data_IF_689671847505
#
_entry.id   IF_689671847505
#
_cell.length_a   1.000
_cell.length_b   1.000
_cell.length_c   1.000
_cell.angle_alpha   90.00
_cell.angle_beta   90.00
_cell.angle_gamma   90.00
#
_symmetry.space_group_name_H-M   'P 1'
#
loop_
_entity.id
_entity.type
_entity.pdbx_description
1 polymer ?
#
# COMPACT_ATOMS: atom_id res chain seq x y z
N UNK A 1 -11.08 8.68 24.88
CA UNK A 1 -11.28 6.87 24.86
C UNK A 1 -11.55 6.73 22.81
N UNK A 2 -10.42 5.40 22.99
CA UNK A 2 -10.34 4.97 21.76
C UNK A 2 -11.67 4.35 21.55
N UNK A 3 -12.70 5.13 20.91
CA UNK A 3 -13.64 4.27 20.34
C UNK A 3 -13.05 3.61 19.20
N UNK A 4 -12.94 2.10 19.49
CA UNK A 4 -12.38 0.99 18.99
C UNK A 4 -14.16 0.79 17.39
N UNK A 5 -13.47 0.67 16.15
CA UNK A 5 -14.34 1.38 15.10
C UNK A 5 -15.16 -0.37 14.80
N UNK A 6 -16.61 0.54 14.39
CA UNK A 6 -17.28 -0.68 14.69
C UNK A 6 -17.86 -1.11 13.63
N UNK A 7 -17.67 -2.42 12.67
CA UNK A 7 -18.01 -3.05 11.46
C UNK A 7 -18.93 -3.90 11.28
N UNK A 8 -19.60 -3.08 9.98
CA UNK A 8 -20.94 -3.69 9.31
C UNK A 8 -20.43 -4.67 8.21
N UNK A 9 -20.27 -5.72 7.74
CA UNK A 9 -19.85 -6.78 6.95
C UNK A 9 -21.33 -7.12 6.29
N UNK A 10 -21.27 -6.89 4.78
CA UNK A 10 -22.15 -7.17 4.11
C UNK A 10 -21.58 -8.11 2.44
N UNK A 11 -21.83 -9.26 2.43
CA UNK A 11 -21.19 -9.99 1.23
C UNK A 11 -22.38 -10.15 -0.39
N UNK A 12 -21.89 -10.46 -0.63
CA UNK A 12 -22.36 -10.29 -1.77
C UNK A 12 -21.80 -11.66 -2.56
N UNK A 13 -22.49 -12.88 -1.80
CA UNK A 13 -21.79 -14.09 -1.94
C UNK A 13 -21.70 -14.76 -3.26
N UNK A 14 -22.99 -14.51 -4.43
CA UNK A 14 -22.79 -14.89 -5.75
C UNK A 14 -21.78 -14.24 -6.20
N UNK A 15 -21.58 -13.10 -6.21
CA UNK A 15 -20.09 -12.44 -6.84
C UNK A 15 -18.99 -12.84 -6.39
N UNK A 16 -19.05 -13.15 -5.25
CA UNK A 16 -17.67 -13.51 -4.31
C UNK A 16 -17.12 -14.67 -4.61
N UNK A 17 -18.30 -15.83 -4.55
CA UNK A 17 -18.38 -17.45 -4.53
C UNK A 17 -18.45 -18.03 -5.98
N UNK A 18 -18.63 -17.22 -7.03
CA UNK A 18 -18.41 -17.09 -8.35
C UNK A 18 -16.90 -16.96 -8.82
N UNK A 19 -16.31 -15.40 -8.23
CA UNK A 19 -15.18 -15.03 -8.85
C UNK A 19 -14.35 -15.89 -8.64
N UNK A 20 -14.32 -16.67 -6.73
CA UNK A 20 -13.54 -17.26 -6.63
C UNK A 20 -13.38 -18.52 -7.00
N UNK A 21 -14.79 -18.96 -7.49
CA UNK A 21 -14.50 -20.78 -8.11
C UNK A 21 -13.75 -20.91 -9.49
N UNK A 22 -14.00 -19.40 -10.15
CA UNK A 22 -13.24 -19.30 -11.42
C UNK A 22 -12.20 -19.22 -11.61
N UNK A 23 -11.06 -18.35 -10.86
CA UNK A 23 -9.96 -17.87 -10.77
C UNK A 23 -9.50 -18.62 -9.86
N UNK A 24 -10.15 -19.32 -8.97
CA UNK A 24 -9.24 -20.17 -7.77
C UNK A 24 -9.38 -21.89 -7.97
N UNK A 25 -8.85 -22.25 -9.41
CA UNK A 25 -9.18 -23.28 -9.76
C UNK A 25 -10.14 -24.09 -9.22
N UNK A 26 -11.00 -24.02 -8.76
CA UNK A 26 -12.74 -24.70 -8.46
C UNK A 26 -12.53 -24.37 -6.93
N UNK A 27 -11.46 -24.46 -5.90
CA UNK A 27 -11.64 -24.56 -4.64
C UNK A 27 -12.70 -23.70 -4.06
N UNK A 28 -13.88 -23.77 -2.62
CA UNK A 28 -14.55 -23.18 -2.32
C UNK A 28 -13.95 -22.25 -1.59
N UNK A 29 -15.21 -20.62 -1.80
CA UNK A 29 -14.28 -19.89 -1.02
C UNK A 29 -14.73 -19.88 0.40
N UNK A 30 -13.63 -19.56 1.19
CA UNK A 30 -13.20 -19.24 2.67
C UNK A 30 -13.12 -18.24 3.00
N UNK A 31 -14.18 -18.05 3.77
CA UNK A 31 -14.65 -16.64 5.16
C UNK A 31 -12.73 -16.36 5.88
N UNK A 32 -12.64 -17.22 6.43
CA UNK A 32 -12.04 -17.18 7.36
C UNK A 32 -10.63 -16.02 6.93
N UNK A 33 -10.19 -16.16 5.92
CA UNK A 33 -8.99 -14.72 5.54
C UNK A 33 -10.07 -13.23 5.91
N UNK A 34 -11.03 -13.24 5.41
CA UNK A 34 -11.93 -12.09 4.98
C UNK A 34 -11.96 -11.38 6.96
N UNK A 35 -12.39 -12.93 7.84
CA UNK A 35 -12.58 -12.74 9.03
C UNK A 35 -11.86 -12.16 9.91
N UNK A 36 -10.23 -12.91 9.65
CA UNK A 36 -9.18 -12.58 10.07
C UNK A 36 -8.45 -10.67 9.61
N UNK A 37 -8.56 -10.40 8.11
CA UNK A 37 -8.01 -8.79 8.15
C UNK A 37 -9.04 -7.65 8.66
N UNK A 38 -10.40 -8.41 8.89
CA UNK A 38 -11.33 -7.70 9.71
C UNK A 38 -11.10 -7.30 11.02
N UNK A 39 -10.68 -8.53 11.85
CA UNK A 39 -10.54 -8.40 13.13
C UNK A 39 -8.99 -7.36 13.43
N UNK A 40 -7.98 -7.13 12.62
CA UNK A 40 -7.35 -6.29 12.54
C UNK A 40 -7.93 -4.37 12.47
N UNK A 41 -9.22 -4.86 11.72
CA UNK A 41 -9.46 -2.94 11.65
C UNK A 41 -10.51 -2.38 12.54
N UNK A 42 -10.92 -3.58 13.16
CA UNK A 42 -12.08 -3.41 14.54
C UNK A 42 -13.19 -4.48 14.74
N UNK A 43 -14.05 -3.71 15.56
CA UNK A 43 -15.30 -5.01 16.03
C UNK A 43 -16.26 -5.35 14.98
N UNK A 44 -16.11 -6.27 14.68
CA UNK A 44 -17.57 -6.56 13.26
C UNK A 44 -18.63 -7.08 14.25
N UNK A 45 -19.71 -6.11 13.74
CA UNK A 45 -20.67 -6.13 15.02
C UNK A 45 -21.85 -6.51 13.90
N UNK A 46 -21.85 -6.33 12.74
CA UNK A 46 -23.03 -7.10 11.53
C UNK A 46 -22.21 -8.09 10.54
N UNK A 47 -22.56 -9.08 10.44
CA UNK A 47 -22.12 -9.81 9.74
C UNK A 47 -23.60 -10.51 8.94
N UNK A 48 -23.65 -10.18 7.33
CA UNK A 48 -24.96 -10.28 6.76
C UNK A 48 -24.24 -11.24 4.94
N UNK A 49 -24.86 -12.20 4.38
CA UNK A 49 -24.70 -12.47 2.99
C UNK A 49 -25.94 -12.70 2.29
N UNK A 50 -26.26 -12.35 1.24
CA UNK A 50 -26.97 -12.11 0.01
C UNK A 50 -26.51 -13.08 -1.10
N UNK A 51 -27.72 -14.04 -1.07
CA UNK A 51 -27.93 -15.36 -2.32
C UNK A 51 -28.83 -15.80 -2.28
N UNK A 52 -29.55 -16.12 -3.22
CA UNK A 52 -29.89 -17.39 -3.42
C UNK A 52 -29.75 -18.71 -3.01
N UNK A 53 -29.94 -18.59 -1.89
CA UNK A 53 -29.04 -20.25 -0.84
C UNK A 53 -29.08 -21.37 -1.47
N UNK A 54 -30.18 -21.82 -2.26
CA UNK A 54 -30.86 -23.09 -3.19
C UNK A 54 -29.80 -23.24 -3.92
N UNK A 55 -28.74 -22.73 -4.34
CA UNK A 55 -27.17 -22.95 -5.58
C UNK A 55 -25.95 -22.94 -4.94
N UNK A 56 -26.12 -22.47 -2.96
CA UNK A 56 -24.74 -22.69 -2.08
C UNK A 56 -25.53 -23.21 -1.10
N UNK A 57 -25.43 -24.51 -0.74
CA UNK A 57 -26.37 -25.26 0.32
C UNK A 57 -24.94 -26.07 1.36
N UNK A 58 -24.01 -26.06 0.12
CA UNK A 58 -22.57 -26.71 1.52
C UNK A 58 -22.19 -25.21 1.58
N UNK A 59 -21.90 -24.30 1.37
CA UNK A 59 -22.01 -23.41 1.89
C UNK A 59 -21.96 -22.41 3.12
N UNK A 60 -23.32 -23.06 3.24
CA UNK A 60 -24.11 -22.41 4.23
C UNK A 60 -23.57 -22.39 5.72
N UNK A 61 -23.08 -24.10 5.73
CA UNK A 61 -22.57 -24.46 6.51
C UNK A 61 -21.48 -23.55 7.35
N UNK A 62 -20.58 -23.82 6.57
CA UNK A 62 -19.43 -22.58 6.73
C UNK A 62 -19.80 -21.08 7.45
N UNK A 63 -20.75 -20.25 6.52
CA UNK A 63 -21.25 -19.33 7.00
C UNK A 63 -21.70 -19.23 8.22
N UNK A 64 -22.70 -19.85 8.40
CA UNK A 64 -23.25 -20.12 10.22
C UNK A 64 -22.43 -20.48 10.98
N UNK A 65 -21.49 -21.41 11.04
CA UNK A 65 -20.58 -21.19 12.34
C UNK A 65 -19.23 -20.17 11.93
N UNK A 66 -19.16 -19.58 11.14
CA UNK A 66 -18.89 -17.78 11.03
C UNK A 66 -19.62 -16.35 11.88
N UNK A 67 -20.69 -17.06 12.32
CA UNK A 67 -21.66 -16.28 12.65
C UNK A 67 -22.49 -15.35 11.58
N UNK A 68 -22.37 -15.42 10.41
CA UNK A 68 -22.82 -14.75 9.30
C UNK A 68 -24.28 -14.97 9.11
N UNK A 69 -25.17 -13.94 8.79
CA UNK A 69 -26.45 -13.98 8.97
C UNK A 69 -26.87 -14.39 6.89
N UNK A 70 -27.58 -15.29 6.92
CA UNK A 70 -27.61 -15.79 5.67
C UNK A 70 -29.26 -15.07 5.22
N UNK A 71 -28.81 -13.87 4.44
CA UNK A 71 -30.28 -13.34 3.84
C UNK A 71 -30.37 -14.24 2.54
N UNK A 72 -31.99 -14.72 2.38
CA UNK A 72 -32.25 -15.67 1.30
C UNK A 72 -32.76 -14.63 0.31
N UNK A 73 -32.18 -14.77 -0.95
CA UNK A 73 -32.84 -13.87 -2.13
C UNK A 73 -33.42 -14.56 -2.93
N UNK A 74 -35.03 -15.36 -2.75
CA UNK A 74 -35.54 -16.10 -3.69
C UNK A 74 -35.52 -15.52 -5.29
N UNK A 75 -34.80 -16.14 -6.48
CA UNK A 75 -35.04 -15.90 -7.64
C UNK A 75 -35.60 -16.22 -8.10
N UNK A 76 -36.40 -15.24 -8.80
CA UNK A 76 -38.12 -15.62 -9.72
C UNK A 76 -38.11 -16.22 -10.88
N UNK A 77 -39.09 -16.92 -11.16
CA UNK A 77 -38.26 -17.57 -12.44
C UNK A 77 -38.89 -16.95 -13.79
N UNK A 78 -38.35 -16.21 -14.45
CA UNK A 78 -38.31 -15.61 -15.87
C UNK A 78 -37.93 -13.95 -15.47
N UNK A 79 -37.44 -13.42 -13.84
CA UNK A 79 -36.92 -12.56 -14.33
C UNK A 79 -34.96 -12.81 -14.28
N UNK A 80 -34.66 -11.36 -14.98
CA UNK A 80 -33.29 -11.30 -14.93
C UNK A 80 -32.55 -11.24 -13.91
N UNK A 81 -31.58 -12.28 -13.56
CA UNK A 81 -31.00 -13.21 -12.68
C UNK A 81 -30.17 -12.12 -11.42
N UNK A 82 -29.98 -10.80 -11.55
CA UNK A 82 -28.97 -10.30 -11.43
C UNK A 82 -29.24 -9.29 -10.68
N UNK A 83 -30.49 -8.19 -10.13
CA UNK A 83 -30.37 -7.10 -9.70
C UNK A 83 -31.05 -7.27 -7.79
N UNK A 84 -31.63 -8.54 -7.42
CA UNK A 84 -32.31 -8.55 -6.45
C UNK A 84 -31.73 -8.31 -5.15
N UNK A 85 -30.16 -9.07 -5.27
CA UNK A 85 -29.83 -9.23 -4.06
C UNK A 85 -28.78 -7.48 -4.02
N UNK A 86 -28.70 -7.36 -4.83
CA UNK A 86 -27.70 -6.23 -4.64
C UNK A 86 -28.92 -4.59 -4.29
N UNK A 87 -29.72 -5.05 -4.92
CA UNK A 87 -30.63 -3.90 -4.13
C UNK A 87 -30.89 -4.30 -2.69
N UNK A 88 -31.52 -5.40 -2.10
CA UNK A 88 -31.84 -5.64 -0.73
C UNK A 88 -30.26 -5.41 0.23
N UNK A 89 -29.53 -6.00 -0.47
CA UNK A 89 -28.30 -5.29 0.03
C UNK A 89 -27.76 -3.38 0.67
N UNK A 90 -28.35 -3.01 -0.66
CA UNK A 90 -27.88 -1.55 -0.61
C UNK A 90 -28.94 -0.97 0.66
N UNK A 91 -30.11 -1.46 0.60
CA UNK A 91 -31.03 -0.77 1.09
C UNK A 91 -30.92 -1.48 2.64
N UNK A 92 -30.28 -2.58 2.72
CA UNK A 92 -29.96 -2.87 4.39
C UNK A 92 -29.07 -1.61 4.92
N UNK A 93 -28.08 -1.97 3.86
CA UNK A 93 -26.67 -1.26 4.77
C UNK A 93 -26.66 0.28 4.66
N UNK A 94 -27.76 1.32 3.79
CA UNK A 94 -28.59 2.28 4.05
C UNK A 94 -29.23 2.40 5.39
N UNK A 95 -29.91 1.54 5.44
CA UNK A 95 -30.82 1.59 6.23
C UNK A 95 -30.00 1.29 7.84
N UNK A 96 -29.21 0.54 7.98
CA UNK A 96 -28.10 0.25 9.01
C UNK A 96 -27.28 1.37 9.28
N UNK A 97 -26.84 2.39 8.21
CA UNK A 97 -26.27 3.14 8.59
C UNK A 97 -27.05 4.35 9.23
N UNK A 98 -28.14 4.53 9.22
CA UNK A 98 -29.35 5.47 9.91
C UNK A 98 -29.65 5.29 11.09
N UNK A 99 -29.91 3.92 11.45
CA UNK A 99 -30.45 3.20 12.66
C UNK A 99 -29.27 3.49 13.55
N UNK A 100 -28.28 2.57 12.84
CA UNK A 100 -27.36 2.44 13.78
C UNK A 100 -25.45 3.46 13.96
N UNK A 101 -25.86 4.49 14.27
CA UNK A 101 -25.41 5.57 14.34
C UNK A 101 -23.77 5.31 14.79
N UNK A 102 -23.46 4.21 16.04
CA UNK A 102 -22.44 3.39 16.46
C UNK A 102 -21.82 3.05 15.31
N UNK A 103 -21.92 2.29 13.94
CA UNK A 103 -20.85 1.71 12.69
C UNK A 103 -20.59 3.20 12.20
N UNK A 104 -18.93 3.15 12.26
CA UNK A 104 -18.48 3.75 11.49
C UNK A 104 -18.23 3.52 10.02
N UNK A 105 -17.90 2.00 10.23
CA UNK A 105 -16.95 1.32 8.71
C UNK A 105 -17.72 0.38 8.39
N UNK A 106 -18.02 0.31 7.30
CA UNK A 106 -19.08 -0.60 6.75
C UNK A 106 -17.70 -1.50 5.34
N UNK A 107 -17.80 -2.57 5.21
CA UNK A 107 -17.51 -3.60 4.53
C UNK A 107 -17.90 -4.11 3.64
N UNK A 108 -17.86 -3.75 1.86
CA UNK A 108 -18.77 -4.28 0.82
C UNK A 108 -17.92 -5.16 0.46
N UNK A 109 -18.32 -6.68 -0.03
CA UNK A 109 -17.83 -7.39 -0.35
C UNK A 109 -18.07 -8.23 -1.61
N UNK A 110 -17.44 -7.37 -2.79
CA UNK A 110 -17.97 -7.64 -3.97
C UNK A 110 -17.08 -6.94 -5.35
N UNK A 111 -17.13 -7.84 -6.55
CA UNK A 111 -16.44 -7.09 -7.42
C UNK A 111 -17.30 -5.96 -8.56
N UNK A 112 -18.43 -6.35 -7.83
CA UNK A 112 -19.17 -4.91 -8.80
C UNK A 112 -19.27 -3.42 -8.92
N UNK A 113 -19.37 -2.65 -9.55
CA UNK A 113 -19.19 -1.62 -9.40
C UNK A 113 -20.43 -0.77 -9.14
N UNK A 114 -21.28 -1.45 -9.76
CA UNK A 114 -22.56 -0.90 -9.65
C UNK A 114 -23.04 -0.86 -8.32
N UNK A 115 -21.84 -1.15 -6.86
CA UNK A 115 -22.11 -0.72 -5.94
C UNK A 115 -21.94 0.62 -5.61
N UNK A 116 -21.15 1.00 -6.54
CA UNK A 116 -20.49 2.38 -6.45
C UNK A 116 -21.07 3.77 -5.68
N UNK A 117 -22.25 3.61 -5.78
CA UNK A 117 -23.63 4.83 -5.76
C UNK A 117 -23.70 4.49 -4.36
N UNK A 118 -23.93 2.85 -3.34
CA UNK A 118 -24.11 2.93 -2.05
C UNK A 118 -22.48 3.61 -1.42
N UNK A 119 -21.78 2.75 -2.26
CA UNK A 119 -20.56 3.12 -1.41
C UNK A 119 -20.09 4.80 -1.50
N UNK A 120 -20.56 5.85 -2.31
CA UNK A 120 -20.68 7.07 -2.26
C UNK A 120 -21.65 7.70 -1.32
N UNK A 121 -22.76 6.90 -1.07
CA UNK A 121 -23.88 7.36 -0.14
C UNK A 121 -23.52 7.10 1.29
N UNK A 122 -22.42 5.91 1.51
CA UNK A 122 -22.06 6.01 3.22
C UNK A 122 -20.80 6.73 3.59
N UNK A 123 -20.58 6.98 2.44
CA UNK A 123 -19.41 8.04 2.57
C UNK A 123 -19.66 9.51 3.05
N UNK A 124 -21.05 10.08 2.43
CA UNK A 124 -22.00 11.22 2.53
C UNK A 124 -22.00 11.40 4.02
N UNK A 125 -22.53 9.86 4.58
CA UNK A 125 -23.03 9.76 5.49
C UNK A 125 -21.71 9.93 6.48
N UNK A 126 -20.58 9.87 6.37
CA UNK A 126 -19.56 9.90 7.58
C UNK A 126 -18.65 8.91 7.84
N UNK A 127 -19.37 7.37 6.84
CA UNK A 127 -18.55 6.39 7.40
C UNK A 127 -17.63 6.07 6.07
N UNK A 128 -16.96 5.08 7.10
CA UNK A 128 -15.92 4.51 5.91
C UNK A 128 -15.78 3.37 5.63
N UNK A 129 -15.72 3.35 4.17
CA UNK A 129 -15.93 2.10 3.32
C UNK A 129 -14.97 1.22 2.95
N UNK A 130 -15.27 0.25 3.15
CA UNK A 130 -13.33 -0.75 2.36
C UNK A 130 -14.31 -2.15 1.86
N UNK A 131 -13.65 -1.62 0.87
CA UNK A 131 -14.25 -2.57 -0.40
C UNK A 131 -13.22 -4.28 -0.21
N UNK A 132 -13.66 -5.33 -1.20
CA UNK A 132 -13.07 -6.35 -0.58
C UNK A 132 -13.87 -7.65 -1.79
N UNK A 133 -12.86 -7.23 -2.88
CA UNK A 133 -13.52 -8.36 -4.01
C UNK A 133 -11.79 -9.63 -4.70
N UNK A 134 -12.14 -10.08 -5.50
CA UNK A 134 -11.51 -10.95 -5.85
C UNK A 134 -10.80 -10.23 -7.31
N UNK A 135 -9.83 -10.40 -7.13
CA UNK A 135 -9.04 -9.14 -8.15
C UNK A 135 -9.47 -9.30 -9.56
N UNK A 136 -9.36 -10.09 -10.28
CA UNK A 136 -9.73 -11.00 -11.75
C UNK A 136 -10.78 -10.79 -11.81
N UNK A 137 -12.22 -10.56 -11.38
CA UNK A 137 -12.90 -10.14 -11.49
C UNK A 137 -13.84 -9.08 -10.67
N UNK A 138 -13.00 -7.91 -10.30
CA UNK A 138 -13.55 -6.77 -9.54
C UNK A 138 -13.59 -5.90 -10.68
N UNK A 139 -14.38 -4.97 -10.57
CA UNK A 139 -14.39 -3.69 -11.95
C UNK A 139 -13.55 -2.50 -11.46
N UNK A 140 -12.59 -2.50 -11.94
CA UNK A 140 -11.50 -1.34 -11.64
C UNK A 140 -12.15 0.25 -11.51
N UNK A 141 -13.60 0.38 -11.53
CA UNK A 141 -14.25 1.76 -11.18
C UNK A 141 -14.41 1.71 -9.67
N UNK A 142 -14.68 0.11 -9.15
CA UNK A 142 -14.95 0.16 -7.79
C UNK A 142 -13.56 0.38 -6.39
N UNK A 143 -12.41 0.08 -6.46
CA UNK A 143 -11.80 0.36 -5.24
C UNK A 143 -11.61 1.88 -5.70
N UNK A 144 -11.36 3.10 -6.34
CA UNK A 144 -11.16 4.28 -6.45
C UNK A 144 -12.72 4.73 -5.75
N UNK A 145 -13.51 4.02 -5.64
CA UNK A 145 -14.92 4.84 -4.80
C UNK A 145 -14.57 4.26 -2.90
N UNK A 146 -13.68 3.77 -2.86
CA UNK A 146 -13.84 3.49 -1.71
C UNK A 146 -12.80 3.85 -1.07
N UNK A 147 -12.97 3.84 0.50
CA UNK A 147 -11.83 4.55 1.44
C UNK A 147 -10.15 3.42 1.40
N UNK A 148 -11.02 2.14 1.22
CA UNK A 148 -9.78 1.30 1.38
C UNK A 148 -10.26 -0.28 0.49
N UNK A 149 -9.22 -0.72 -0.43
CA UNK A 149 -9.74 -1.66 -0.84
C UNK A 149 -8.94 -3.16 -0.74
N UNK A 150 -9.69 -3.88 -0.64
CA UNK A 150 -8.80 -5.46 -0.25
C UNK A 150 -8.90 -6.95 -0.88
N UNK A 151 -8.10 -6.84 -1.91
CA UNK A 151 -8.29 -8.22 -3.13
C UNK A 151 -8.14 -9.38 -2.05
N UNK A 152 -9.35 -10.22 -2.19
CA UNK A 152 -9.29 -11.95 -0.96
C UNK A 152 -7.94 -12.59 -2.07
N UNK A 153 -7.68 -12.52 -2.80
CA UNK A 153 -6.48 -13.31 -3.47
C UNK A 153 -5.12 -13.17 -2.83
N UNK A 154 -5.37 -11.71 -2.08
CA UNK A 154 -3.95 -11.72 -1.81
C UNK A 154 -4.06 -11.46 0.12
N UNK A 155 -5.19 -11.98 0.59
CA UNK A 155 -5.29 -11.96 1.85
C UNK A 155 -4.37 -13.11 2.53
N UNK A 156 -3.98 -13.41 3.35
CA UNK A 156 -3.26 -14.49 4.02
C UNK A 156 -3.84 -15.31 4.48
N UNK A 157 -3.59 -16.55 4.11
CA UNK A 157 -4.24 -17.66 4.12
C UNK A 157 -4.95 -18.06 2.62
N UNK A 158 -4.64 -17.54 2.19
CA UNK A 158 -5.56 -17.76 0.42
C UNK A 158 -4.53 -18.16 -0.47
N UNK A 159 -4.65 -19.52 -0.28
CA UNK A 159 -3.46 -20.60 -2.08
C UNK A 159 -4.04 -20.31 -2.64
N UNK A 160 -3.41 -18.93 -3.45
CA UNK A 160 -3.83 -18.60 -4.76
C UNK A 160 -2.89 -19.54 -5.76
N UNK A 161 -3.11 -21.11 -6.51
CA UNK A 161 -2.44 -21.88 -7.54
C UNK A 161 -2.56 -20.89 -8.62
N UNK A 162 -1.12 -20.25 -9.18
CA UNK A 162 -1.25 -20.10 -10.51
C UNK A 162 -2.06 -20.57 -11.27
N UNK A 163 -2.80 -20.19 -12.09
CA UNK A 163 -3.60 -21.07 -13.21
C UNK A 163 -3.05 -20.49 -14.18
N UNK A 164 -2.50 -21.64 -14.78
CA UNK A 164 -1.81 -21.82 -16.28
C UNK A 164 -2.66 -21.61 -17.28
N UNK A 165 -2.58 -20.24 -17.97
CA UNK A 165 -3.21 -19.82 -18.94
C UNK A 165 -3.95 -20.57 -19.63
N UNK A 166 -5.58 -20.95 -19.36
CA UNK A 166 -5.88 -22.10 -20.29
C UNK A 166 -5.55 -21.57 -22.34
N UNK A 167 -4.74 -21.35 -22.99
CA UNK A 167 -4.32 -21.25 -23.62
C UNK A 167 -5.46 -22.33 -24.59
N UNK A 168 -6.66 -21.82 -25.42
CA UNK A 168 -7.52 -22.78 -26.46
C UNK A 168 -6.84 -23.29 -27.38
N UNK A 169 -7.31 -24.85 -26.97
CA UNK A 169 -7.13 -25.52 -28.33
C UNK A 169 -8.70 -25.89 -28.79
N UNK A 170 -8.68 -25.51 -30.14
CA UNK A 170 -10.37 -25.79 -30.50
C UNK A 170 -10.59 -27.72 -30.77
N UNK A 171 -12.18 -27.37 -30.74
CA UNK A 171 -12.76 -28.72 -30.88
C UNK A 171 -12.19 -29.70 -31.94
N UNK A 172 -12.56 -31.13 -31.29
CA UNK A 172 -12.97 -32.26 -31.88
C UNK A 172 -13.07 -33.49 -31.26
N UNK A 173 -14.40 -34.46 -31.23
CA UNK A 173 -15.52 -34.83 -31.30
C UNK A 173 -14.86 -36.43 -30.51
N UNK A 174 -15.77 -36.82 -29.74
CA UNK A 174 -15.89 -38.40 -29.67
C UNK A 174 -15.03 -39.12 -29.05
N UNK A 175 -15.93 -40.06 -27.90
CA UNK A 175 -15.55 -41.09 -26.56
C UNK A 175 -15.47 -42.51 -27.16
N UNK A 176 -15.76 -43.27 -25.91
CA UNK A 176 -14.48 -43.35 -24.78
C UNK A 176 -14.09 -45.04 -24.97
N UNK A 177 -12.56 -45.66 -24.16
CA UNK A 177 -12.59 -46.57 -23.38
C UNK A 177 -11.06 -47.12 -23.21
N UNK A 178 -10.98 -47.27 -21.58
CA UNK A 178 -10.38 -48.26 -20.50
C UNK A 178 -9.04 -47.49 -20.43
N UNK A 179 -8.80 -48.29 -19.12
CA UNK A 179 -7.40 -47.98 -17.85
C UNK A 179 -6.31 -49.08 -18.41
N UNK A 180 -5.26 -48.81 -18.28
CA UNK A 180 -4.08 -49.64 -17.71
C UNK A 180 -3.44 -48.84 -17.05
N UNK A 181 -2.99 -49.15 -15.96
CA UNK A 181 -1.59 -48.47 -14.94
C UNK A 181 -0.30 -48.95 -15.63
N UNK A 182 0.27 -48.16 -15.65
CA UNK A 182 1.73 -48.32 -15.98
C UNK A 182 2.59 -47.00 -14.94
N UNK A 183 3.26 -47.83 -13.89
CA UNK A 183 4.24 -47.04 -13.21
C UNK A 183 5.36 -46.69 -13.99
N UNK A 184 6.14 -45.62 -14.09
CA UNK A 184 7.32 -45.00 -14.49
C UNK A 184 8.03 -43.80 -14.16
N UNK A 185 8.72 -43.51 -13.39
CA UNK A 185 9.94 -43.01 -13.61
C UNK A 185 9.73 -41.74 -13.40
N UNK A 186 10.35 -40.65 -12.23
CA UNK A 186 10.42 -39.37 -11.73
C UNK A 186 11.59 -38.73 -13.10
N UNK A 187 10.83 -37.95 -13.30
CA UNK A 187 11.78 -36.91 -14.55
C UNK A 187 11.44 -35.49 -13.89
N UNK A 188 12.70 -34.96 -12.53
CA UNK A 188 12.48 -33.62 -12.59
C UNK A 188 12.03 -32.80 -13.35
N UNK A 189 11.40 -31.78 -13.64
CA UNK A 189 11.42 -30.74 -14.73
C UNK A 189 11.95 -29.78 -13.53
N UNK A 190 12.95 -29.13 -14.19
CA UNK A 190 13.98 -27.76 -13.60
C UNK A 190 12.44 -26.75 -13.79
N UNK A 191 12.49 -26.01 -12.82
CA UNK A 191 11.26 -25.14 -13.05
C UNK A 191 11.87 -23.94 -13.77
N UNK A 192 11.89 -23.43 -14.38
CA UNK A 192 11.73 -22.20 -15.42
C UNK A 192 11.07 -21.03 -14.13
N UNK A 193 12.18 -19.88 -14.27
CA UNK A 193 12.16 -19.17 -13.25
C UNK A 193 10.73 -18.28 -13.24
N UNK A 194 10.30 -18.28 -12.00
CA UNK A 194 9.18 -17.82 -11.80
C UNK A 194 9.23 -16.20 -12.63
N UNK A 195 8.33 -15.85 -13.11
CA UNK A 195 7.57 -14.70 -13.55
C UNK A 195 7.76 -13.63 -12.65
N UNK A 196 9.10 -12.84 -12.40
CA UNK A 196 9.19 -11.92 -11.50
C UNK A 196 7.69 -11.02 -11.55
N UNK A 197 6.16 -11.04 -10.38
CA UNK A 197 5.76 -10.59 -10.31
C UNK A 197 6.41 -9.27 -9.94
N UNK A 198 5.29 -7.83 -11.27
CA UNK A 198 6.19 -6.63 -10.67
C UNK A 198 6.20 -6.19 -9.80
N UNK A 199 6.80 -6.55 -9.34
CA UNK A 199 7.41 -5.66 -7.36
C UNK A 199 7.61 -3.97 -8.12
N UNK A 200 6.27 -3.40 -7.78
CA UNK A 200 6.37 -1.90 -7.77
C UNK A 200 7.06 -1.28 -7.33
N UNK A 201 7.83 -0.19 -8.80
CA UNK A 201 9.56 0.39 -8.09
C UNK A 201 9.10 1.04 -6.57
N UNK A 202 10.21 0.90 -6.12
CA UNK A 202 10.51 1.02 -4.81
C UNK A 202 11.16 3.04 -4.75
N UNK A 203 11.70 3.73 -5.66
CA UNK A 203 11.46 4.44 -5.94
C UNK A 203 10.38 5.11 -5.91
N UNK A 204 9.34 4.87 -6.79
CA UNK A 204 8.46 5.58 -7.01
C UNK A 204 7.46 5.88 -5.79
N UNK A 205 7.63 4.50 -4.82
CA UNK A 205 7.11 5.00 -3.66
C UNK A 205 7.32 5.55 -3.07
N UNK A 206 9.00 5.70 -3.09
CA UNK A 206 9.89 6.67 -2.25
C UNK A 206 9.17 8.10 -2.43
N UNK A 207 8.92 8.39 -3.43
CA UNK A 207 8.77 9.47 -4.01
C UNK A 207 7.44 9.76 -3.34
N UNK A 208 5.99 9.29 -3.47
CA UNK A 208 4.88 9.38 -3.21
C UNK A 208 5.25 9.25 -1.67
N UNK A 209 5.73 8.85 -1.23
CA UNK A 209 5.78 9.19 0.74
C UNK A 209 6.37 10.54 1.13
N UNK A 210 7.00 10.83 0.14
CA UNK A 210 8.43 11.82 0.48
C UNK A 210 6.76 13.09 0.04
N UNK A 211 6.59 13.09 -0.65
CA UNK A 211 5.58 14.53 -1.21
C UNK A 211 4.61 14.34 -0.47
N UNK A 212 3.97 13.20 0.24
CA UNK A 212 2.68 13.15 0.88
C UNK A 212 2.71 13.46 2.26
N UNK A 213 4.29 13.51 2.70
CA UNK A 213 4.79 13.44 4.35
C UNK A 213 5.17 15.40 3.55
N UNK A 214 6.08 16.01 3.09
CA UNK A 214 5.95 17.40 2.77
C UNK A 214 4.39 18.21 2.74
N UNK A 215 3.49 16.80 1.94
CA UNK A 215 1.95 17.86 1.59
C UNK A 215 1.42 17.84 3.21
N UNK A 216 1.32 17.49 3.80
CA UNK A 216 0.86 17.31 5.51
C UNK A 216 1.54 17.75 5.94
N UNK A 217 2.92 18.22 6.46
CA UNK A 217 3.53 18.73 6.87
C UNK A 217 3.15 20.68 6.83
N UNK A 218 3.25 20.72 5.65
CA UNK A 218 3.15 21.99 4.93
C UNK A 218 1.40 22.76 5.19
N UNK A 219 0.37 21.54 5.35
CA UNK A 219 -1.01 21.73 5.41
C UNK A 219 -1.60 21.62 6.93
N UNK A 220 -0.71 21.21 7.90
CA UNK A 220 -1.34 20.99 9.14
C UNK A 220 -0.10 21.47 10.10
N UNK A 221 -0.22 22.29 11.66
CA UNK A 221 0.52 22.73 12.52
C UNK A 221 0.86 21.43 13.53
N UNK A 222 0.60 20.07 12.92
CA UNK A 222 0.55 18.92 13.90
C UNK A 222 1.55 18.02 13.13
N UNK A 223 2.33 16.84 14.12
CA UNK A 223 3.12 15.65 14.04
C UNK A 223 2.68 15.02 13.24
N UNK A 224 2.85 14.29 11.86
CA UNK A 224 2.38 13.34 10.92
C UNK A 224 3.04 11.97 11.63
N UNK A 225 2.12 11.46 12.07
CA UNK A 225 2.24 10.43 12.55
C UNK A 225 1.72 9.16 11.65
N UNK A 226 2.86 7.89 11.85
CA UNK A 226 2.70 6.66 10.65
C UNK A 226 1.12 6.57 10.32
N UNK A 227 0.19 6.25 10.87
CA UNK A 227 -1.15 5.85 11.12
C UNK A 227 -1.98 7.14 10.25
N UNK A 228 -1.57 8.20 10.59
CA UNK A 228 -2.13 9.55 9.22
C UNK A 228 -1.25 9.53 8.08
N UNK A 229 -0.04 9.54 8.15
CA UNK A 229 0.29 9.18 6.89
C UNK A 229 -0.13 7.77 5.75
N UNK A 230 -0.33 6.33 6.62
CA UNK A 230 -1.42 5.59 5.89
C UNK A 230 -2.41 5.91 5.45
N UNK A 231 -3.28 6.13 6.41
CA UNK A 231 -4.87 7.19 6.01
C UNK A 231 -4.82 7.73 4.75
N UNK A 232 -3.56 8.72 4.47
CA UNK A 232 -3.56 9.62 3.18
C UNK A 232 -2.64 8.60 2.03
N UNK A 233 -2.01 8.00 2.53
CA UNK A 233 -1.48 7.27 1.01
C UNK A 233 -2.95 6.30 0.73
N UNK A 234 -3.82 5.50 1.39
CA UNK A 234 -5.18 4.93 1.66
C UNK A 234 -6.12 5.88 0.75
N UNK A 235 -6.25 6.92 0.95
CA UNK A 235 -6.77 8.10 0.32
C UNK A 235 -6.66 8.53 -1.18
N UNK A 236 -5.39 8.36 -1.57
CA UNK A 236 -4.48 8.67 -2.85
C UNK A 236 -4.93 7.28 -4.01
N UNK A 237 -4.45 6.08 -3.75
CA UNK A 237 -4.84 5.08 -3.52
C UNK A 237 -5.13 3.41 -2.68
N UNK A 238 -6.48 3.47 -2.72
CA UNK A 238 -7.53 2.92 -2.27
C UNK A 238 -6.52 1.03 -2.08
N UNK A 239 -6.24 0.83 -3.30
CA UNK A 239 -5.79 -0.46 -3.69
C UNK A 239 -4.71 -0.67 -2.47
N UNK A 240 -3.71 0.18 -2.16
CA UNK A 240 -2.21 0.43 -1.41
C UNK A 240 -2.11 -1.06 -0.53
N UNK A 241 -1.13 -1.90 -0.82
CA UNK A 241 -0.34 -2.53 0.36
C UNK A 241 1.06 -2.63 0.15
N UNK A 242 1.45 -2.73 1.57
CA UNK A 242 2.75 -2.80 1.85
C UNK A 242 3.50 -4.27 1.38
N UNK A 243 2.66 -5.22 1.15
CA UNK A 243 2.92 -6.32 0.74
C UNK A 243 3.26 -6.57 -1.07
N UNK A 244 3.12 -5.46 -1.87
CA UNK A 244 3.59 -5.29 -3.19
C UNK A 244 4.74 -4.45 -3.15
N UNK A 245 5.33 -4.69 -2.19
CA UNK A 245 6.68 -3.51 -2.08
C UNK A 245 7.69 -4.77 -1.23
N UNK A 246 7.11 -5.66 -0.76
CA UNK A 246 7.64 -7.14 -0.05
C UNK A 246 7.66 -6.67 1.40
N UNK A 247 6.91 -5.76 2.19
CA UNK A 247 6.75 -5.38 3.47
C UNK A 247 5.49 -6.24 3.78
N UNK A 248 6.12 -6.92 5.34
CA UNK A 248 4.87 -7.18 6.34
C UNK A 248 3.75 -5.98 6.88
N UNK A 249 4.60 -5.29 7.14
CA UNK A 249 3.86 -3.92 7.85
C UNK A 249 4.11 -2.92 7.32
N UNK A 250 3.49 -1.67 7.79
CA UNK A 250 3.24 -0.25 7.33
C UNK A 250 4.77 0.28 8.20
N UNK A 251 4.70 0.03 9.33
CA UNK A 251 6.27 0.27 10.05
C UNK A 251 7.65 -0.64 9.88
N UNK A 252 7.54 -1.60 9.00
CA UNK A 252 8.65 -2.13 8.16
C UNK A 252 8.99 -1.31 7.09
N UNK A 253 8.33 -0.77 5.96
CA UNK A 253 8.31 0.30 5.23
C UNK A 253 9.01 1.43 5.35
N UNK A 254 8.19 1.90 6.48
CA UNK A 254 8.85 2.89 6.92
C UNK A 254 10.34 3.18 7.54
N UNK A 255 10.45 1.91 8.09
CA UNK A 255 11.80 1.75 8.80
C UNK A 255 13.04 1.16 8.06
N UNK A 256 12.50 0.95 6.55
CA UNK A 256 13.08 0.51 5.41
C UNK A 256 13.35 1.77 4.71
N UNK A 257 12.85 2.97 4.65
CA UNK A 257 12.41 4.25 4.02
C UNK A 257 13.67 5.29 4.77
N UNK A 258 13.40 4.96 5.95
CA UNK A 258 13.98 6.02 7.05
C UNK A 258 15.40 5.05 6.57
N UNK A 259 15.90 4.43 6.58
CA UNK A 259 17.48 3.88 5.93
C UNK A 259 17.68 4.16 4.88
N UNK A 260 16.91 4.65 3.87
CA UNK A 260 17.33 4.83 2.64
C UNK A 260 17.28 6.78 2.61
N UNK A 261 17.41 7.40 4.17
CA UNK A 261 17.21 8.67 4.32
C UNK A 261 15.76 9.60 3.47
N UNK A 262 14.86 8.87 2.97
CA UNK A 262 13.82 9.36 2.38
C UNK A 262 12.77 10.09 3.55
N UNK A 263 12.83 9.32 4.78
CA UNK A 263 12.04 10.02 5.94
C UNK A 263 12.75 9.53 6.88
N UNK A 264 12.43 10.43 8.33
CA UNK A 264 12.83 10.37 9.63
C UNK A 264 11.87 9.63 10.62
N UNK A 265 11.83 8.48 11.64
CA UNK A 265 11.00 8.24 12.13
C UNK A 265 11.52 8.88 13.80
N UNK A 266 10.27 9.43 14.19
CA UNK A 266 10.61 9.32 15.91
C UNK A 266 9.98 8.82 16.66
N UNK A 267 9.89 8.86 18.03
CA UNK A 267 8.65 8.26 18.72
C UNK A 267 7.50 9.06 19.12
N UNK A 268 6.20 8.32 18.22
CA UNK A 268 5.40 9.23 18.55
C UNK A 268 4.39 9.06 19.61
N UNK A 269 3.62 9.59 19.66
CA UNK A 269 2.60 9.89 20.92
C UNK A 269 1.56 8.83 21.01
N UNK A 270 1.60 7.52 20.40
CA UNK A 270 0.91 6.08 20.79
C UNK A 270 2.29 5.22 20.30
N UNK A 271 2.28 3.80 21.46
CA UNK A 271 3.64 2.93 21.46
C UNK A 271 3.04 1.91 20.28
N UNK A 272 3.97 2.41 18.73
CA UNK A 272 3.71 1.61 17.70
C UNK A 272 3.31 2.44 16.29
N UNK A 273 3.14 4.27 16.64
CA UNK A 273 3.03 4.78 16.01
C UNK A 273 3.74 6.10 16.04
N UNK A 274 4.86 5.80 14.64
CA UNK A 274 6.13 6.87 15.22
C UNK A 274 5.38 7.96 14.68
N UNK A 275 6.14 8.75 14.76
CA UNK A 275 6.49 10.50 13.65
C UNK A 275 6.81 10.20 12.88
N UNK A 276 6.76 10.48 11.41
CA UNK A 276 7.54 10.45 10.29
C UNK A 276 7.62 11.98 9.95
N UNK A 277 8.80 12.39 9.78
CA UNK A 277 9.18 13.83 9.33
C UNK A 277 9.89 13.36 8.05
N UNK A 278 9.69 14.51 6.73
CA UNK A 278 11.11 14.70 6.35
C UNK A 278 12.41 14.77 6.90
N UNK A 279 13.75 14.45 6.16
CA UNK A 279 15.02 14.89 7.05
C UNK A 279 15.23 16.07 7.29
N UNK A 280 15.65 16.76 8.44
CA UNK A 280 15.65 18.36 7.99
C UNK A 280 16.25 19.12 7.49
N UNK A 281 15.88 19.88 6.43
CA UNK A 281 16.41 20.77 5.20
C UNK A 281 17.53 21.87 5.95
N UNK A 282 17.25 21.91 7.78
CA UNK A 282 18.29 22.25 8.54
C UNK A 282 19.81 21.76 8.89
N UNK A 283 19.76 20.55 8.35
CA UNK A 283 21.01 20.19 8.31
C UNK A 283 21.75 20.34 7.57
N UNK A 284 21.57 20.44 5.64
CA UNK A 284 22.50 21.33 4.71
C UNK A 284 22.53 22.51 5.30
N UNK A 285 21.33 23.58 5.45
CA UNK A 285 21.98 24.93 6.06
C UNK A 285 23.16 25.23 7.12
N UNK A 286 22.88 24.08 7.86
CA UNK A 286 24.35 23.75 9.29
C UNK A 286 25.32 23.32 8.58
N UNK A 287 25.48 22.60 7.83
CA UNK A 287 26.24 21.84 7.15
C UNK A 287 26.86 22.70 5.75
N UNK A 288 26.16 23.99 4.79
CA UNK A 288 26.55 24.56 3.85
C UNK A 288 27.58 25.86 5.02
N UNK A 289 26.86 26.18 5.87
CA UNK A 289 27.65 26.90 7.19
C UNK A 289 29.17 26.39 7.49
N UNK A 290 28.69 25.59 7.94
CA UNK A 290 30.32 24.49 8.34
C UNK A 290 31.26 24.42 7.27
N UNK A 291 30.60 24.12 5.48
CA UNK A 291 31.54 24.23 4.69
C UNK A 291 32.56 25.65 4.75
N UNK A 292 31.43 26.51 4.55
CA UNK A 292 32.14 28.00 4.78
C UNK A 292 32.89 28.58 5.98
N UNK A 293 32.51 27.70 7.22
CA UNK A 293 33.16 28.37 8.03
C UNK A 293 34.99 27.88 8.05
N UNK A 294 34.63 25.92 7.82
CA UNK A 294 36.12 25.55 6.93
C UNK A 294 36.54 26.08 5.99
N UNK A 295 36.13 26.48 5.48
CA UNK A 295 37.03 27.01 3.82
C UNK A 295 37.49 28.42 4.34
N UNK A 296 36.66 29.17 4.77
CA UNK A 296 37.46 30.57 5.65
C UNK A 296 38.54 30.49 6.27
N UNK A 297 38.68 29.43 7.36
CA UNK A 297 39.69 29.09 8.22
C UNK A 297 40.77 28.91 7.70
N UNK A 298 40.60 28.10 6.24
CA UNK A 298 41.78 27.17 5.18
C UNK A 298 42.17 28.50 4.55
N UNK A 299 41.41 29.56 4.28
CA UNK A 299 41.86 30.53 3.28
C UNK A 299 42.09 31.57 3.73
N UNK A 300 42.30 31.55 5.23
CA UNK A 300 43.14 32.58 5.81
C UNK A 300 42.81 34.23 5.17
N UNK A 301 43.72 34.81 4.28
CA UNK A 301 43.56 36.15 3.66
C UNK A 301 43.03 36.28 2.35
N UNK A 302 42.15 35.33 1.96
CA UNK A 302 41.30 35.37 0.09
C UNK A 302 42.34 33.96 -0.17
N UNK A 303 42.89 33.15 -0.15
CA UNK A 303 42.93 32.02 -0.65
C UNK A 303 42.28 31.30 -1.39
N UNK A 304 42.11 30.48 -2.35
CA UNK A 304 41.11 29.55 -2.88
C UNK A 304 41.97 28.09 -2.28
N UNK A 305 40.81 27.66 -1.73
CA UNK A 305 41.15 26.18 -1.05
C UNK A 305 40.38 24.96 -1.85
N UNK A 306 41.66 23.81 -2.35
CA UNK A 306 41.01 22.53 -3.06
C UNK A 306 40.26 22.40 -2.62
N UNK A 307 39.30 21.29 -3.60
CA UNK A 307 38.29 20.67 -2.80
C UNK A 307 38.82 19.41 -2.56
N UNK A 308 40.28 18.49 -3.00
CA UNK A 308 40.93 17.27 -2.60
C UNK A 308 41.70 17.60 -0.67
N UNK A 309 41.28 17.25 0.09
CA UNK A 309 41.34 17.00 1.13
C UNK A 309 40.41 17.55 1.96
N UNK A 310 39.56 18.72 1.67
CA UNK A 310 38.32 19.24 1.79
C UNK A 310 37.33 19.16 3.00
N UNK A 311 36.89 17.49 2.35
CA UNK A 311 36.28 16.56 2.99
C UNK A 311 36.65 15.93 4.34
N UNK A 312 38.37 15.98 4.93
CA UNK A 312 38.44 15.52 5.73
C UNK A 312 38.58 16.60 6.69
N UNK A 313 39.01 17.16 6.57
CA UNK A 313 38.84 18.74 7.45
C UNK A 313 36.93 18.55 7.76
N UNK A 314 36.59 18.87 7.16
CA UNK A 314 34.64 18.71 7.46
C UNK A 314 35.34 17.83 8.27
N UNK A 315 35.54 16.63 8.13
CA UNK A 315 34.95 14.99 9.09
C UNK A 315 35.74 15.75 10.43
N UNK A 316 37.23 16.25 10.40
CA UNK A 316 37.99 16.91 11.62
C UNK A 316 36.82 17.95 12.70
N UNK A 317 36.04 19.03 11.99
CA UNK A 317 35.58 19.78 12.68
C UNK A 317 34.04 19.25 13.08
N UNK A 318 33.19 17.94 12.27
CA UNK A 318 31.89 17.47 12.89
C UNK A 318 32.58 15.80 12.03
N UNK A 319 33.19 15.07 13.00
CA UNK A 319 32.98 13.55 12.96
C UNK A 319 32.02 12.55 12.40
N UNK A 320 30.32 13.39 12.20
CA UNK A 320 29.50 13.11 11.96
C UNK A 320 28.98 13.60 10.81
N UNK A 321 30.09 14.24 10.06
CA UNK A 321 29.76 14.55 8.93
C UNK A 321 29.49 13.42 7.59
N UNK A 322 28.60 13.39 6.66
CA UNK A 322 28.87 12.82 5.54
C UNK A 322 27.51 13.14 4.51
N UNK A 323 27.78 13.31 3.71
CA UNK A 323 27.17 13.79 2.12
C UNK A 323 25.92 13.03 2.05
N UNK A 324 26.35 11.55 1.93
CA UNK A 324 25.16 10.96 1.89
C UNK A 324 23.86 11.19 3.11
N UNK A 325 24.42 11.14 4.14
CA UNK A 325 23.09 11.37 5.34
C UNK A 325 22.27 13.23 4.97
N UNK A 326 22.93 13.83 3.89
CA UNK A 326 22.49 14.73 3.52
C UNK A 326 21.56 14.83 1.88
N UNK A 327 22.10 13.77 1.49
CA UNK A 327 21.11 13.47 -0.04
C UNK A 327 21.86 13.66 -1.26
N UNK A 328 23.44 13.95 -0.84
CA UNK A 328 24.10 14.09 -2.28
C UNK A 328 25.08 12.67 -2.57
N UNK A 329 24.62 12.66 -3.63
CA UNK A 329 25.99 11.39 -4.01
C UNK A 329 26.70 11.32 -4.35
N UNK A 330 27.65 12.55 -4.08
CA UNK A 330 29.22 12.81 -3.92
C UNK A 330 29.40 14.06 -3.39
N UNK A 331 30.53 14.37 -2.34
CA UNK A 331 31.21 15.63 -2.33
C UNK A 331 30.91 17.08 -3.09
N UNK A 332 31.64 16.49 -4.32
CA UNK A 332 31.72 16.97 -5.52
C UNK A 332 30.14 17.87 -5.74
N UNK A 333 28.87 17.30 -5.80
CA UNK A 333 27.31 17.47 -6.22
C UNK A 333 27.30 18.35 -5.06
N UNK A 334 27.35 18.26 -3.47
CA UNK A 334 27.42 18.57 -2.52
C UNK A 334 28.01 20.53 -2.48
N UNK A 335 29.32 20.38 -2.47
CA UNK A 335 29.58 21.66 -2.63
C UNK A 335 29.13 22.57 -4.22
N UNK A 336 28.89 21.72 -5.23
CA UNK A 336 27.94 22.35 -6.09
C UNK A 336 26.59 23.03 -5.36
N UNK A 337 26.12 22.31 -4.79
CA UNK A 337 24.71 22.62 -4.08
C UNK A 337 24.84 24.42 -3.42
N UNK A 338 25.87 23.72 -2.87
CA UNK A 338 26.08 24.76 -1.69
C UNK A 338 26.85 26.20 -2.17
N UNK A 339 27.23 26.08 -3.66
CA UNK A 339 27.67 27.06 -4.55
C UNK A 339 26.37 27.93 -4.99
N UNK A 340 25.70 26.87 -5.59
CA UNK A 340 24.05 27.43 -5.60
C UNK A 340 23.21 28.57 -5.14
N UNK A 341 23.56 28.08 -3.81
CA UNK A 341 23.53 28.43 -2.24
C UNK A 341 23.87 29.69 -1.62
N UNK A 342 25.02 30.22 -2.56
CA UNK A 342 26.01 31.34 -2.49
C UNK A 342 26.87 30.87 -0.98
N UNK A 343 26.95 30.31 -0.60
CA UNK A 343 27.58 30.17 1.03
C UNK A 343 28.78 30.08 0.29
N UNK A 344 29.71 29.53 -0.95
CA UNK A 344 30.57 29.22 -1.11
C UNK A 344 30.81 29.51 -2.56
N UNK A 345 32.04 30.04 -3.36
CA UNK A 345 32.15 29.83 -4.76
C UNK A 345 33.25 28.92 -5.22
N UNK A 346 32.56 28.46 -6.11
CA UNK A 346 33.13 27.16 -6.72
C UNK A 346 34.21 26.77 -8.54
N UNK A 347 35.16 27.14 -8.68
CA UNK A 347 35.45 27.50 -9.37
C UNK A 347 37.02 26.26 -10.03
N UNK A 348 37.02 25.78 -11.84
CA UNK A 348 38.30 24.74 -11.67
C UNK A 348 39.44 25.43 -12.20
N UNK A 349 40.20 25.03 -11.79
CA UNK A 349 41.74 25.45 -11.87
C UNK A 349 42.61 24.17 -12.55
N UNK A 350 42.86 24.67 -13.60
CA UNK A 350 44.22 24.02 -14.90
C UNK A 350 45.58 23.50 -13.78
N UNK A 351 46.07 24.72 -13.14
CA UNK A 351 46.60 24.68 -12.10
C UNK A 351 47.33 23.69 -11.17
N UNK A 352 46.16 23.35 -10.46
CA UNK A 352 45.35 23.07 -9.52
C UNK A 352 45.27 21.62 -9.73
N UNK A 353 44.56 21.13 -10.90
CA UNK A 353 44.04 19.68 -11.50
C UNK A 353 42.77 19.65 -10.66
N UNK A 354 42.31 20.54 -10.12
CA UNK A 354 41.47 20.23 -9.20
C UNK A 354 39.91 21.61 -8.91
N UNK A 355 39.04 21.45 -8.39
CA UNK A 355 38.08 22.32 -7.32
C UNK A 355 38.60 23.00 -6.92
N UNK A 356 38.73 24.29 -7.15
CA UNK A 356 39.27 25.15 -6.17
C UNK A 356 37.29 26.39 -5.05
N UNK A 357 37.48 26.26 -4.08
CA UNK A 357 36.65 26.91 -3.01
C UNK A 357 36.89 28.31 -2.84
N UNK A 358 35.66 29.61 -2.74
CA UNK A 358 36.65 30.69 -1.91
C UNK A 358 35.37 30.88 -1.42
N UNK A 359 35.69 31.26 -0.42
CA UNK A 359 34.57 31.50 0.94
C UNK A 359 33.79 32.84 0.36
N UNK A 360 32.69 33.21 -0.04
CA UNK A 360 31.51 34.57 -0.07
C UNK A 360 31.45 35.07 0.99
N UNK A 361 31.48 36.17 1.73
CA UNK A 361 31.16 36.88 2.35
C UNK A 361 29.56 37.25 2.40
N UNK A 362 28.97 36.58 2.71
CA UNK A 362 27.42 36.97 3.08
C UNK A 362 27.01 38.24 3.37
#
# INVERSE_FOLDING_TARGET
MDQEDRIALFLDYENLALGARDHHGGRAFDFRPIADALAERGRVVVRRAYADWSYFDEDRRMLTRSHVELIEIPQRMGASRKNAADIKMAVDAVELAFERGYISTFVICTGDSDFTPLVHKLRELNKRVIGVGVEKSTSALLPPACDEFLYYDRLEGVDVLPVRGRRGRPARAAEPQQAEAVEQEQVEPERPPAAEEPVRDADALAVLVAQTVAGLQGSSDGEVTASRLKRTLLRKDPTFSESDYGFRTFGELLRHLAGLNVVELAEGPAKGDPEVSLPEHGDQEVAFALLRSVVADLAGSGGPVALSGLKNQLRRARPEFSEKKLGYRSFLQFCKAAATANEVALAWSADADDYLLTPRQG
#
